data_IF_746965860145
#
_entry.id   IF_746965860145
#
_cell.length_a   1.000
_cell.length_b   1.000
_cell.length_c   1.000
_cell.angle_alpha   90.00
_cell.angle_beta   90.00
_cell.angle_gamma   90.00
#
_symmetry.space_group_name_H-M   'P 1'
#
loop_
_entity.id
_entity.type
_entity.pdbx_description
1 polymer ?
#
# COMPACT_ATOMS: atom_id res chain seq x y z
N UNK A 1 -8.41 13.00 10.39
CA UNK A 1 -7.88 13.21 9.43
C UNK A 1 -7.44 14.31 9.18
N UNK A 2 -6.42 15.13 8.45
CA UNK A 2 -5.92 16.00 7.86
C UNK A 2 -6.62 16.54 7.30
N UNK A 3 -7.37 18.18 6.85
CA UNK A 3 -8.19 18.42 5.89
C UNK A 3 -7.79 20.09 5.41
N UNK A 4 -7.03 19.84 4.51
CA UNK A 4 -6.79 21.02 3.97
C UNK A 4 -7.96 21.91 3.01
N UNK A 5 -8.37 20.98 1.98
CA UNK A 5 -9.55 20.97 0.93
C UNK A 5 -11.01 20.34 1.84
N UNK A 6 -11.99 22.05 2.36
CA UNK A 6 -13.12 21.38 3.18
C UNK A 6 -13.93 20.35 2.87
N UNK A 7 -14.12 20.60 1.21
CA UNK A 7 -15.24 19.47 0.92
C UNK A 7 -14.57 18.45 -0.02
N UNK A 8 -13.00 18.25 -0.05
CA UNK A 8 -12.93 17.64 -1.16
C UNK A 8 -12.09 16.36 -0.51
N UNK A 9 -13.09 15.02 0.01
CA UNK A 9 -12.20 13.95 0.38
C UNK A 9 -11.08 13.78 -0.35
N UNK A 10 -11.12 13.33 -1.46
CA UNK A 10 -10.32 12.07 -2.61
C UNK A 10 -8.83 13.09 -2.11
N UNK A 11 -9.01 14.79 -2.12
CA UNK A 11 -7.76 15.37 -2.23
C UNK A 11 -6.99 15.00 -1.07
N UNK A 12 -7.87 15.75 -0.04
CA UNK A 12 -7.32 15.31 1.44
C UNK A 12 -6.88 14.04 1.61
N UNK A 13 -7.55 12.98 1.29
CA UNK A 13 -6.51 11.57 1.34
C UNK A 13 -5.57 11.67 0.71
N UNK A 14 -5.00 12.56 -0.64
CA UNK A 14 -4.08 12.06 -1.27
C UNK A 14 -2.75 13.11 -0.63
N UNK A 15 -3.25 13.96 -0.27
CA UNK A 15 -2.32 15.32 0.60
C UNK A 15 -2.11 14.59 2.22
N UNK A 16 -2.83 13.76 3.01
CA UNK A 16 -2.30 12.74 3.99
C UNK A 16 -1.53 12.16 3.93
N UNK A 17 -2.00 10.99 2.64
CA UNK A 17 -0.61 9.97 1.84
C UNK A 17 0.40 10.54 1.74
N UNK A 18 0.58 11.77 1.16
CA UNK A 18 1.39 11.91 0.75
C UNK A 18 2.75 12.63 1.62
N UNK A 19 2.03 13.37 2.85
CA UNK A 19 2.49 13.78 4.09
C UNK A 19 3.23 12.48 5.06
N UNK A 20 2.27 11.10 4.63
CA UNK A 20 2.87 10.04 5.33
C UNK A 20 3.79 9.19 4.56
N UNK A 21 4.28 9.68 3.34
CA UNK A 21 5.20 9.41 1.97
C UNK A 21 6.19 10.17 2.47
N UNK A 22 6.55 11.18 3.21
CA UNK A 22 7.24 11.86 3.72
C UNK A 22 7.66 13.63 3.16
N UNK A 23 6.72 13.50 2.39
CA UNK A 23 5.92 15.50 1.83
C UNK A 23 6.48 15.57 2.83
N UNK A 24 6.77 17.37 2.68
CA UNK A 24 7.56 18.49 3.47
C UNK A 24 6.29 19.71 3.75
N UNK A 25 5.61 19.90 5.17
CA UNK A 25 4.39 20.98 4.55
C UNK A 25 4.84 21.90 4.30
N UNK A 26 5.72 22.77 4.21
CA UNK A 26 6.06 23.91 2.86
C UNK A 26 5.74 23.80 1.46
N UNK A 27 6.47 22.72 1.05
CA UNK A 27 6.16 22.04 -0.14
C UNK A 27 4.51 21.53 -0.49
N UNK A 28 3.86 21.09 0.53
CA UNK A 28 2.95 20.55 0.53
C UNK A 28 1.73 22.12 0.08
N UNK A 29 2.19 23.05 0.85
CA UNK A 29 1.30 24.88 1.00
C UNK A 29 1.37 25.12 -0.47
N UNK A 30 2.65 24.86 -0.70
CA UNK A 30 3.21 25.84 -1.96
C UNK A 30 2.09 24.28 -3.05
N UNK A 31 1.97 23.64 -3.42
CA UNK A 31 1.21 22.56 -3.55
C UNK A 31 0.17 23.02 -4.20
N UNK A 32 -0.89 23.39 -2.89
CA UNK A 32 -2.35 23.03 -2.57
C UNK A 32 -2.73 24.50 -2.05
N UNK A 33 -2.37 25.51 -1.72
CA UNK A 33 -2.61 26.91 -1.56
C UNK A 33 -3.49 26.89 -2.84
N UNK A 34 -2.52 27.18 -4.14
CA UNK A 34 -3.13 27.58 -5.18
C UNK A 34 -4.87 26.72 -5.62
N UNK A 35 -4.92 25.30 -5.45
CA UNK A 35 -5.67 24.95 -5.75
C UNK A 35 -6.95 24.82 -4.63
N UNK A 36 -7.41 25.64 -3.72
CA UNK A 36 -8.23 25.96 -3.03
C UNK A 36 -9.47 25.94 -3.80
N UNK A 37 -9.52 27.16 -4.58
CA UNK A 37 -10.62 27.45 -5.41
C UNK A 37 -11.16 26.05 -6.29
N UNK A 38 -10.27 25.82 -7.16
CA UNK A 38 -10.47 24.19 -7.90
C UNK A 38 -11.18 23.26 -6.99
N UNK A 39 -10.48 23.13 -6.10
CA UNK A 39 -10.82 21.69 -5.14
C UNK A 39 -12.40 21.70 -4.58
N UNK A 40 -13.41 23.22 -4.74
CA UNK A 40 -14.42 23.18 -4.62
C UNK A 40 -15.61 22.57 -5.60
N UNK A 41 -15.17 22.42 -7.26
CA UNK A 41 -15.59 21.88 -8.31
C UNK A 41 -15.12 20.51 -8.68
N UNK A 42 -16.20 19.57 -8.80
CA UNK A 42 -15.74 18.03 -9.40
C UNK A 42 -15.07 18.03 -11.18
N UNK A 43 -14.19 19.00 -11.45
CA UNK A 43 -14.50 19.35 -13.04
C UNK A 43 -12.79 18.75 -13.40
N UNK A 44 -12.41 18.41 -14.82
CA UNK A 44 -11.46 18.38 -15.32
C UNK A 44 -10.45 19.25 -15.15
N UNK A 45 -10.86 20.24 -15.33
CA UNK A 45 -9.58 21.44 -15.24
C UNK A 45 -9.31 21.73 -13.77
N UNK A 46 -9.94 21.18 -12.34
CA UNK A 46 -9.20 20.45 -10.95
C UNK A 46 -8.34 19.58 -10.95
N UNK A 47 -8.51 18.68 -11.54
CA UNK A 47 -7.89 17.37 -11.87
C UNK A 47 -6.54 17.90 -12.44
N UNK A 48 -6.51 18.60 -13.74
CA UNK A 48 -5.70 19.09 -14.58
C UNK A 48 -5.22 20.15 -13.70
N UNK A 49 -4.91 21.01 -12.27
CA UNK A 49 -4.49 21.81 -11.74
C UNK A 49 -3.60 21.31 -10.91
N UNK A 50 -4.15 20.00 -9.98
CA UNK A 50 -3.33 19.26 -9.12
C UNK A 50 -2.71 18.75 -9.64
N UNK A 51 -2.53 17.90 -10.87
CA UNK A 51 -1.70 17.26 -11.73
C UNK A 51 -0.66 18.59 -11.98
N UNK A 52 -0.71 19.31 -12.65
CA UNK A 52 0.29 20.74 -12.93
C UNK A 52 1.12 20.75 -11.93
N UNK A 53 0.32 21.34 -10.43
CA UNK A 53 1.03 21.63 -9.32
C UNK A 53 2.24 20.48 -8.44
N UNK A 54 1.52 19.27 -8.62
CA UNK A 54 2.01 18.23 -8.15
C UNK A 54 3.73 17.94 -9.01
N UNK A 55 3.31 18.11 -10.10
CA UNK A 55 4.12 17.56 -11.14
C UNK A 55 5.36 18.99 -10.98
N UNK A 56 5.39 20.14 -11.33
CA UNK A 56 5.97 21.25 -11.07
C UNK A 56 7.13 21.01 -10.08
N UNK A 57 6.59 20.73 -8.67
CA UNK A 57 7.37 20.82 -7.03
C UNK A 57 8.02 19.18 -7.55
N UNK A 58 7.56 17.99 -8.00
CA UNK A 58 9.02 17.19 -8.50
C UNK A 58 9.81 17.12 -9.35
N UNK A 59 9.37 18.66 -10.48
CA UNK A 59 10.50 18.71 -11.00
C UNK A 59 10.97 19.73 -10.32
N UNK A 60 10.97 20.59 -9.33
CA UNK A 60 11.77 21.67 -8.97
C UNK A 60 12.80 20.79 -8.06
N UNK A 61 12.17 19.62 -7.46
CA UNK A 61 12.97 18.89 -6.66
C UNK A 61 14.05 18.18 -7.07
N UNK A 62 13.76 17.63 -8.45
CA UNK A 62 15.07 17.30 -9.95
C UNK A 62 15.91 17.83 -9.82
N UNK A 63 15.47 19.35 -9.96
CA UNK A 63 16.72 20.05 -10.68
C UNK A 63 17.26 20.57 -9.32
N UNK A 64 17.01 20.68 -7.81
CA UNK A 64 17.67 20.81 -6.81
C UNK A 64 18.27 19.49 -6.30
N UNK A 65 17.98 17.91 -6.91
CA UNK A 65 19.01 16.99 -6.79
C UNK A 65 19.61 17.15 -7.63
N UNK A 66 19.66 17.87 -8.78
CA UNK A 66 21.18 17.81 -9.96
C UNK A 66 21.76 19.05 -9.17
N UNK A 67 21.74 19.70 -8.67
CA UNK A 67 22.23 20.92 -7.72
C UNK A 67 23.78 20.42 -7.05
N UNK A 68 22.81 19.39 -5.89
CA UNK A 68 23.60 19.01 -5.02
C UNK A 68 24.28 17.48 -5.76
N UNK A 69 23.69 16.94 -6.45
CA UNK A 69 25.31 15.99 -7.21
C UNK A 69 25.83 16.34 -7.86
N UNK A 70 26.16 17.37 -8.71
CA UNK A 70 26.77 18.24 -9.00
C UNK A 70 28.12 18.75 -8.17
N UNK A 71 27.65 18.90 -6.79
CA UNK A 71 28.90 19.23 -5.76
C UNK A 71 28.79 17.85 -4.66
N UNK A 72 28.14 16.93 -5.55
CA UNK A 72 28.66 15.18 -4.73
C UNK A 72 28.00 15.30 -3.48
N UNK A 73 26.59 15.88 -3.05
CA UNK A 73 26.01 15.76 -2.22
C UNK A 73 25.02 14.69 -2.70
N UNK A 74 25.36 12.94 -2.52
CA UNK A 74 24.38 12.37 -3.15
C UNK A 74 23.14 12.45 -1.80
N UNK A 75 23.60 11.91 -0.59
CA UNK A 75 22.44 12.01 0.08
C UNK A 75 21.16 12.61 -0.03
N UNK A 76 21.49 14.03 -0.03
CA UNK A 76 20.49 15.24 -0.58
C UNK A 76 20.04 15.25 -1.23
N UNK A 77 20.61 14.56 -2.41
CA UNK A 77 20.18 14.28 -4.18
C UNK A 77 18.98 13.20 -3.84
N UNK A 78 19.42 12.15 -3.26
CA UNK A 78 18.86 11.16 -3.36
C UNK A 78 17.05 11.19 -2.10
N UNK A 79 17.09 12.03 -1.42
CA UNK A 79 16.40 12.27 -0.79
C UNK A 79 15.18 12.89 -1.25
N UNK A 80 15.43 13.78 -2.04
CA UNK A 80 14.78 15.12 -2.95
C UNK A 80 14.39 14.53 -4.23
N UNK A 81 15.00 13.29 -4.77
CA UNK A 81 14.53 12.74 -5.73
C UNK A 81 13.13 11.42 -5.35
N UNK A 82 13.59 10.80 -3.75
CA UNK A 82 12.35 10.15 -3.15
C UNK A 82 11.44 11.13 -2.99
N UNK A 83 11.49 12.18 -2.74
CA UNK A 83 10.10 12.81 -2.13
C UNK A 83 9.64 13.60 -4.36
N UNK A 84 10.20 13.48 -4.79
CA UNK A 84 9.87 13.91 -6.16
C UNK A 84 9.18 12.73 -6.86
N UNK A 85 9.29 11.61 -6.72
CA UNK A 85 8.87 10.24 -6.88
C UNK A 85 7.94 10.17 -6.05
N UNK A 86 7.24 10.37 -4.66
CA UNK A 86 6.24 10.66 -3.77
C UNK A 86 5.16 11.54 -4.27
N UNK A 87 5.59 13.01 -4.96
CA UNK A 87 4.41 13.78 -5.70
C UNK A 87 3.86 13.11 -6.61
N UNK A 88 5.42 12.69 -7.76
CA UNK A 88 4.28 11.81 -9.06
C UNK A 88 3.08 10.92 -9.16
N UNK A 89 3.69 9.94 -7.84
CA UNK A 89 2.67 9.07 -7.69
C UNK A 89 1.38 9.57 -7.32
N UNK A 90 1.56 10.51 -6.53
CA UNK A 90 0.21 11.37 -5.83
C UNK A 90 -0.74 11.83 -6.96
N UNK A 91 0.33 12.61 -7.95
CA UNK A 91 -0.32 13.57 -9.34
C UNK A 91 -1.17 11.89 -9.90
N UNK A 92 0.28 10.55 -10.38
CA UNK A 92 -0.85 9.81 -11.09
C UNK A 92 -1.86 9.17 -10.48
N UNK A 93 -2.07 8.64 -9.38
CA UNK A 93 -3.24 8.62 -8.69
C UNK A 93 -4.41 9.08 -8.88
N UNK A 94 -4.49 10.44 -8.86
CA UNK A 94 -5.40 11.14 -9.37
C UNK A 94 -6.32 11.29 -10.15
N UNK A 95 -5.29 10.37 -11.44
CA UNK A 95 -5.81 10.89 -12.93
C UNK A 95 -6.54 9.56 -13.38
N UNK A 96 -7.94 9.71 -14.00
CA UNK A 96 -8.07 8.42 -14.54
C UNK A 96 -7.54 7.19 -15.15
N UNK A 97 -7.26 6.11 -15.29
CA UNK A 97 -6.61 5.09 -15.82
C UNK A 97 -6.02 5.19 -17.21
N UNK A 98 -6.99 5.86 -18.04
CA UNK A 98 -6.76 5.82 -19.79
C UNK A 98 -6.42 7.91 -19.80
N UNK A 99 -5.86 8.37 -19.18
CA UNK A 99 -5.39 9.78 -19.14
C UNK A 99 -4.28 9.44 -19.57
N UNK A 100 -4.32 10.61 -21.15
CA UNK A 100 -2.60 10.76 -21.50
C UNK A 100 -1.83 11.32 -20.65
N UNK A 101 -0.36 10.75 -20.81
CA UNK A 101 0.61 10.84 -20.09
C UNK A 101 0.89 9.93 -18.65
N UNK A 102 -0.74 8.99 -18.22
CA UNK A 102 -0.48 8.85 -16.78
C UNK A 102 0.94 7.67 -16.53
N UNK A 103 0.96 7.18 -17.84
CA UNK A 103 1.66 6.07 -17.57
C UNK A 103 3.46 6.49 -17.62
N UNK A 104 3.54 7.67 -18.18
CA UNK A 104 4.65 8.31 -17.98
C UNK A 104 5.26 9.32 -16.59
N UNK A 105 4.14 9.40 -16.03
CA UNK A 105 4.50 9.75 -15.05
C UNK A 105 4.67 8.85 -14.30
N UNK A 106 4.01 7.59 -14.09
CA UNK A 106 4.26 6.41 -13.41
C UNK A 106 5.56 6.24 -13.71
N UNK A 107 5.73 5.70 -15.20
CA UNK A 107 7.56 5.19 -15.13
C UNK A 107 8.52 5.96 -14.64
N UNK A 108 8.39 7.46 -14.83
CA UNK A 108 9.20 8.52 -14.55
C UNK A 108 9.19 8.89 -12.81
N UNK A 109 8.04 8.21 -11.95
CA UNK A 109 8.30 7.70 -10.62
C UNK A 109 8.97 6.13 -10.05
N UNK A 110 8.75 5.52 -10.83
CA UNK A 110 9.50 4.14 -10.86
C UNK A 110 11.16 4.73 -10.53
N UNK A 111 11.37 5.45 -11.89
CA UNK A 111 12.60 6.00 -12.33
C UNK A 111 13.00 6.70 -10.88
N UNK A 112 12.59 7.34 -10.51
CA UNK A 112 13.13 8.48 -9.17
C UNK A 112 13.29 8.10 -8.14
N UNK A 113 12.13 6.82 -8.04
CA UNK A 113 12.26 6.69 -6.36
C UNK A 113 13.51 5.87 -6.34
N UNK A 114 13.94 4.54 -7.46
CA UNK A 114 14.99 3.94 -7.37
C UNK A 114 16.42 4.48 -7.34
N UNK A 115 16.66 5.40 -8.11
CA UNK A 115 17.71 6.29 -8.30
C UNK A 115 17.95 7.13 -6.91
N UNK A 116 16.60 7.64 -6.23
CA UNK A 116 16.87 8.37 -4.74
C UNK A 116 16.88 7.37 -3.98
N UNK A 117 17.02 5.88 -3.93
CA UNK A 117 17.54 4.71 -3.22
C UNK A 117 18.58 4.28 -3.28
N UNK A 118 18.93 4.44 -4.38
CA UNK A 118 20.84 3.90 -4.60
C UNK A 118 21.66 5.12 -4.26
N UNK A 119 20.69 6.57 -4.43
CA UNK A 119 22.06 7.82 -3.94
C UNK A 119 21.94 7.72 -2.34
N UNK A 120 20.96 7.39 -1.31
CA UNK A 120 20.90 7.32 -0.18
C UNK A 120 21.48 5.98 0.44
N UNK A 121 22.21 5.09 -0.45
CA UNK A 121 22.67 3.73 0.36
C UNK A 121 21.52 3.25 0.73
N UNK A 122 20.52 2.71 0.53
CA UNK A 122 19.44 1.73 1.11
C UNK A 122 20.10 0.94 0.71
N UNK A 123 19.48 -0.65 1.18
CA UNK A 123 19.72 -2.01 0.55
C UNK A 123 18.60 -2.63 -0.02
N UNK A 124 17.55 -1.34 -0.08
CA UNK A 124 16.25 -1.80 -0.92
C UNK A 124 16.80 -2.22 -2.28
N UNK A 125 16.44 -3.67 -2.81
CA UNK A 125 16.20 -4.40 -4.27
C UNK A 125 14.77 -4.69 -4.74
N UNK A 126 14.90 -3.58 -6.28
CA UNK A 126 13.67 -4.12 -6.90
C UNK A 126 14.31 -5.95 -7.46
N UNK A 127 13.08 -6.56 -7.11
CA UNK A 127 12.86 -8.39 -7.64
C UNK A 127 11.86 -8.30 -8.19
N UNK A 128 12.15 -9.23 -9.35
CA UNK A 128 11.36 -9.78 -10.12
C UNK A 128 10.74 -11.49 -9.81
N UNK A 129 8.92 -11.87 -10.17
CA UNK A 129 8.39 -13.07 -9.15
C UNK A 129 8.01 -13.36 -10.50
N UNK A 130 8.93 -14.80 -10.71
CA UNK A 130 7.89 -15.21 -12.40
C UNK A 130 6.49 -15.80 -12.03
N UNK A 131 5.30 -14.96 -12.98
CA UNK A 131 4.09 -15.35 -12.89
C UNK A 131 3.20 -15.13 -14.34
N UNK A 132 2.70 -16.32 -14.43
CA UNK A 132 1.21 -16.03 -15.76
C UNK A 132 2.65 -15.42 -16.81
N UNK A 133 3.45 -16.17 -17.01
CA UNK A 133 3.84 -15.83 -18.24
C UNK A 133 4.92 -14.27 -18.19
N UNK A 134 4.54 -13.66 -17.27
CA UNK A 134 4.86 -12.50 -17.14
C UNK A 134 6.00 -12.58 -15.76
N UNK A 135 5.75 -11.54 -14.44
CA UNK A 135 6.25 -11.25 -13.26
C UNK A 135 5.62 -10.27 -12.51
N UNK A 136 5.94 -10.35 -11.31
CA UNK A 136 5.37 -9.52 -10.47
C UNK A 136 6.53 -8.82 -10.09
N UNK A 137 6.11 -7.39 -9.35
CA UNK A 137 7.12 -6.47 -9.27
C UNK A 137 7.37 -6.71 -7.94
N UNK A 138 8.36 -6.72 -7.00
CA UNK A 138 8.64 -6.65 -5.54
C UNK A 138 9.66 -5.21 -5.01
N UNK A 139 9.05 -5.15 -4.15
CA UNK A 139 10.61 -4.48 -3.29
C UNK A 139 11.08 -5.02 -1.99
N UNK A 140 12.13 -5.71 -2.41
CA UNK A 140 12.61 -6.65 -1.48
C UNK A 140 13.62 -5.56 0.01
N UNK A 141 13.60 -5.22 0.99
CA UNK A 141 14.20 -4.64 1.77
C UNK A 141 14.80 -5.84 3.11
N UNK A 142 16.30 -6.33 2.98
CA UNK A 142 16.87 -6.76 4.00
C UNK A 142 16.56 -6.43 5.65
N UNK A 143 16.37 -7.77 6.41
CA UNK A 143 16.52 -6.95 8.02
C UNK A 143 18.14 -6.01 7.81
N UNK A 144 18.09 -5.40 9.06
CA UNK A 144 19.55 -4.88 9.48
C UNK A 144 19.84 -5.80 10.29
N UNK A 145 21.65 -5.48 10.09
CA UNK A 145 22.39 -6.47 10.87
C UNK A 145 22.24 -7.86 10.30
N UNK A 146 21.76 -8.29 8.89
CA UNK A 146 21.57 -9.77 8.15
C UNK A 146 23.39 -10.06 7.98
N UNK A 147 23.56 -10.84 8.51
CA UNK A 147 25.19 -11.03 8.10
C UNK A 147 25.33 -12.66 6.99
N UNK A 148 26.36 -12.34 5.84
CA UNK A 148 26.35 -13.29 4.86
C UNK A 148 26.23 -14.70 5.61
N UNK A 149 25.20 -15.76 4.83
CA UNK A 149 25.14 -16.78 5.01
C UNK A 149 23.79 -16.82 5.96
N UNK A 150 23.47 -15.97 6.62
CA UNK A 150 21.92 -15.73 7.66
C UNK A 150 21.10 -15.67 7.07
N UNK A 151 19.62 -16.02 7.70
CA UNK A 151 18.17 -15.31 7.07
C UNK A 151 17.55 -14.89 7.77
N UNK A 152 16.40 -14.14 8.07
CA UNK A 152 16.04 -13.77 8.17
C UNK A 152 14.34 -14.03 8.31
N UNK A 153 13.41 -13.72 9.08
CA UNK A 153 12.17 -13.87 9.32
C UNK A 153 12.05 -12.75 8.20
N UNK A 154 10.41 -12.76 7.38
CA UNK A 154 9.99 -12.05 6.71
C UNK A 154 8.64 -11.19 6.40
N UNK A 155 7.88 -10.12 6.07
CA UNK A 155 6.89 -9.77 5.85
C UNK A 155 6.56 -9.45 4.78
N UNK A 156 5.81 -10.37 4.15
CA UNK A 156 5.28 -9.94 2.64
C UNK A 156 3.58 -8.72 2.86
N UNK A 157 4.03 -7.97 2.59
CA UNK A 157 3.29 -6.75 2.04
C UNK A 157 2.60 -6.37 0.93
N UNK A 158 1.19 -6.26 1.36
CA UNK A 158 0.21 -6.23 0.08
C UNK A 158 -0.54 -4.99 -0.43
N UNK A 159 -0.99 -4.67 -1.32
CA UNK A 159 -1.29 -3.28 -1.90
C UNK A 159 -2.81 -3.26 -1.65
N UNK A 160 -3.58 -2.23 -1.16
CA UNK A 160 -5.04 -1.77 -1.26
C UNK A 160 -5.48 -1.46 -2.59
N UNK A 161 -6.20 -1.10 -3.04
CA UNK A 161 -6.96 -0.74 -4.13
C UNK A 161 -6.14 0.06 -5.33
N UNK A 162 -5.77 1.23 -4.85
CA UNK A 162 -5.10 2.22 -5.57
C UNK A 162 -3.84 2.65 -5.24
N UNK A 163 -2.83 1.83 -4.10
CA UNK A 163 -1.47 1.66 -3.56
C UNK A 163 -0.75 1.23 -4.48
N UNK A 164 0.84 2.04 -4.28
CA UNK A 164 1.62 0.95 -5.07
C UNK A 164 2.81 0.21 -4.39
N UNK A 165 3.46 -0.69 -4.32
CA UNK A 165 4.55 -0.99 -3.39
C UNK A 165 5.41 0.56 -3.41
N UNK A 166 6.05 1.27 -3.98
CA UNK A 166 6.56 2.23 -3.85
C UNK A 166 6.17 3.34 -2.14
N UNK A 167 4.21 3.55 -2.87
CA UNK A 167 3.88 4.08 -1.53
C UNK A 167 3.86 3.23 -0.55
N UNK A 168 4.01 2.20 -0.23
CA UNK A 168 3.75 0.84 1.20
C UNK A 168 4.71 1.11 1.59
N UNK A 169 6.18 1.72 0.88
CA UNK A 169 7.48 1.77 1.06
C UNK A 169 7.70 2.78 1.89
N UNK A 170 7.43 3.45 1.17
CA UNK A 170 7.57 5.20 1.61
C UNK A 170 6.84 5.69 3.06
N UNK A 171 5.39 5.49 3.36
CA UNK A 171 5.19 5.25 4.85
C UNK A 171 5.86 4.65 5.78
N UNK A 172 6.48 3.75 5.43
CA UNK A 172 7.93 3.52 6.67
C UNK A 172 7.40 2.00 6.83
N UNK A 173 6.76 1.41 6.84
CA UNK A 173 6.60 -0.46 7.62
C UNK A 173 7.64 -1.32 7.60
N UNK A 174 8.66 -1.27 6.40
CA UNK A 174 9.87 -1.84 5.51
C UNK A 174 10.93 -1.39 6.47
N UNK A 175 10.99 -0.08 7.00
CA UNK A 175 12.20 0.17 7.67
C UNK A 175 12.03 -0.41 8.78
N UNK A 176 10.80 0.03 9.55
CA UNK A 176 10.35 -0.77 10.95
C UNK A 176 10.60 -1.73 11.07
N UNK A 177 10.30 -2.37 10.40
CA UNK A 177 10.60 -4.53 10.52
C UNK A 177 11.97 -4.20 10.28
N UNK A 178 12.82 -3.65 9.23
CA UNK A 178 14.44 -4.22 9.12
C UNK A 178 15.26 -3.59 10.81
N UNK A 179 14.98 -2.85 11.12
CA UNK A 179 15.26 -2.18 12.60
C UNK A 179 14.91 -3.76 13.42
N UNK A 180 13.91 -3.93 13.64
CA UNK A 180 13.54 -5.22 14.29
C UNK A 180 13.60 -6.72 13.74
N UNK A 181 14.78 -6.39 12.53
CA UNK A 181 15.20 -7.88 12.09
C UNK A 181 14.53 -8.71 11.45
N UNK A 182 13.44 -8.18 10.92
CA UNK A 182 12.60 -8.63 9.92
C UNK A 182 12.82 -8.16 8.45
N UNK A 183 12.63 -8.59 7.18
CA UNK A 183 12.98 -8.65 6.20
C UNK A 183 11.26 -8.55 5.38
N UNK A 184 11.52 -7.47 4.43
CA UNK A 184 10.19 -6.95 4.06
C UNK A 184 10.18 -7.35 2.30
N UNK A 185 9.01 -7.81 2.17
CA UNK A 185 9.08 -7.82 0.83
C UNK A 185 7.67 -7.53 0.04
N UNK A 186 7.74 -5.60 -0.14
CA UNK A 186 6.44 -5.43 -0.69
C UNK A 186 6.16 -5.26 -1.95
N UNK A 187 5.24 -5.71 -2.69
CA UNK A 187 4.98 -6.36 -3.90
C UNK A 187 4.19 -5.80 -4.63
N UNK A 188 3.58 -5.44 -5.75
CA UNK A 188 2.70 -5.07 -6.61
C UNK A 188 1.72 -6.35 -7.17
N UNK A 189 1.09 -6.62 -6.59
CA UNK A 189 0.14 -7.91 -6.83
C UNK A 189 -1.06 -7.64 -8.16
N UNK A 190 -1.38 -8.55 -8.93
CA UNK A 190 -2.23 -8.10 -9.81
C UNK A 190 -3.56 -7.62 -9.31
N UNK A 191 -3.52 -6.25 -10.26
CA UNK A 191 -4.49 -5.23 -9.42
C UNK A 191 -3.64 -4.06 -9.15
N UNK A 192 -2.85 -4.23 -8.87
CA UNK A 192 -1.86 -2.90 -8.42
C UNK A 192 -0.74 -3.21 -9.35
N UNK A 193 -0.16 -1.13 -8.94
CA UNK A 193 0.87 -0.71 -9.74
C UNK A 193 1.75 -1.44 -10.74
N UNK A 194 2.92 -1.82 -10.98
CA UNK A 194 3.24 -2.73 -12.52
C UNK A 194 2.56 -3.90 -13.20
N UNK A 195 2.04 -4.57 -12.12
CA UNK A 195 1.37 -5.89 -12.63
C UNK A 195 0.19 -5.14 -13.02
N UNK A 196 -0.73 -4.09 -12.58
CA UNK A 196 -1.74 -3.71 -13.39
C UNK A 196 -1.50 -2.96 -14.78
N UNK A 197 -0.25 -1.57 -13.99
CA UNK A 197 0.04 -0.67 -15.42
C UNK A 197 0.74 -1.00 -16.74
N UNK A 198 1.76 -1.91 -16.28
CA UNK A 198 2.99 -2.16 -16.83
C UNK A 198 2.97 -3.61 -17.80
N UNK A 199 2.24 -4.52 -17.02
CA UNK A 199 2.08 -5.95 -17.00
C UNK A 199 0.12 -6.39 -17.55
N UNK A 200 -0.85 -5.39 -17.21
CA UNK A 200 -2.03 -6.10 -17.50
C UNK A 200 -2.51 -7.15 -16.95
N UNK A 201 -2.04 -7.19 -15.56
CA UNK A 201 -2.34 -8.24 -14.92
C UNK A 201 -3.56 -7.82 -13.83
N UNK A 202 -4.75 -8.06 -13.94
CA UNK A 202 -5.78 -7.49 -12.99
C UNK A 202 -6.28 -8.21 -11.78
N UNK A 203 -6.70 -7.87 -10.93
CA UNK A 203 -6.95 -8.20 -9.71
C UNK A 203 -8.06 -9.47 -9.91
N UNK A 204 -7.84 -10.48 -9.00
CA UNK A 204 -8.55 -11.63 -9.36
C UNK A 204 -9.01 -11.95 -7.40
N UNK A 205 -10.04 -12.66 -7.08
CA UNK A 205 -10.21 -12.53 -5.58
C UNK A 205 -9.96 -13.99 -5.06
N UNK A 206 -9.30 -14.84 -5.76
CA UNK A 206 -8.59 -16.05 -5.53
C UNK A 206 -7.45 -15.75 -5.01
N UNK A 207 -6.40 -14.87 -4.42
CA UNK A 207 -5.17 -14.67 -3.86
C UNK A 207 -4.34 -15.67 -3.36
N UNK A 208 -4.64 -16.57 -3.61
CA UNK A 208 -3.55 -17.83 -3.28
C UNK A 208 -3.12 -17.99 -4.57
N UNK A 209 -3.40 -18.08 -6.01
CA UNK A 209 -2.85 -18.36 -6.96
C UNK A 209 -1.65 -17.32 -7.40
N UNK A 210 -1.40 -16.15 -6.86
CA UNK A 210 -0.04 -15.52 -6.63
C UNK A 210 0.38 -15.36 -5.45
N UNK A 211 -0.04 -15.33 -4.32
CA UNK A 211 0.55 -16.05 -2.97
C UNK A 211 1.47 -16.87 -2.61
N UNK A 212 0.75 -17.91 -3.43
CA UNK A 212 1.90 -19.60 -3.63
C UNK A 212 3.25 -19.47 -4.37
N UNK A 213 2.94 -18.38 -5.45
CA UNK A 213 3.58 -18.04 -6.16
C UNK A 213 5.23 -17.36 -5.77
N UNK A 214 4.89 -16.09 -5.09
CA UNK A 214 5.64 -15.70 -4.23
C UNK A 214 6.51 -16.04 -2.78
N UNK A 215 5.21 -17.55 -2.30
CA UNK A 215 6.26 -18.07 -1.38
C UNK A 215 7.18 -18.95 -1.86
N UNK A 216 6.67 -19.56 -3.06
CA UNK A 216 7.95 -20.35 -3.95
C UNK A 216 8.96 -19.45 -4.33
N UNK A 217 9.46 -18.79 -4.77
CA UNK A 217 10.20 -17.27 -5.00
C UNK A 217 11.49 -17.18 -3.11
N UNK A 218 10.27 -16.98 -2.54
CA UNK A 218 10.98 -16.74 -1.16
C UNK A 218 11.44 -17.80 -0.53
N UNK A 219 11.36 -19.40 -0.46
CA UNK A 219 11.55 -20.25 -0.28
C UNK A 219 12.79 -20.74 -0.88
N UNK A 220 13.40 -19.94 -2.33
CA UNK A 220 14.81 -20.22 -2.73
C UNK A 220 15.31 -18.63 -2.27
N UNK A 221 14.95 -18.04 -1.84
CA UNK A 221 15.88 -17.11 -1.78
C UNK A 221 16.79 -16.43 -0.29
N UNK A 222 17.84 -16.58 -0.71
CA UNK A 222 19.20 -16.90 0.74
C UNK A 222 19.24 -16.87 1.95
N UNK A 223 18.48 -15.29 1.93
CA UNK A 223 18.24 -14.55 3.34
C UNK A 223 17.36 -14.74 3.63
N UNK A 224 16.11 -15.77 3.31
CA UNK A 224 14.77 -15.54 3.95
C UNK A 224 14.59 -17.35 4.67
N UNK A 225 14.28 -16.84 6.04
CA UNK A 225 13.84 -18.11 6.46
C UNK A 225 12.36 -18.57 6.23
N UNK A 226 12.47 -19.54 5.55
CA UNK A 226 11.40 -19.96 4.97
C UNK A 226 10.41 -20.48 5.87
N UNK A 227 10.36 -20.95 6.95
CA UNK A 227 9.43 -21.60 7.95
C UNK A 227 9.12 -20.01 8.63
N UNK A 228 9.86 -18.72 8.69
CA UNK A 228 9.08 -17.58 9.26
C UNK A 228 8.41 -16.63 8.17
N UNK A 229 8.12 -16.35 7.07
CA UNK A 229 7.46 -16.27 6.24
C UNK A 229 5.62 -15.39 6.64
N UNK A 230 5.70 -14.57 7.12
CA UNK A 230 4.32 -13.86 7.17
C UNK A 230 3.78 -12.83 6.20
N UNK A 231 2.81 -12.42 5.82
CA UNK A 231 1.34 -11.48 4.88
C UNK A 231 0.97 -10.68 5.88
N UNK A 232 1.13 -9.30 5.54
CA UNK A 232 0.31 -8.40 5.40
C UNK A 232 -0.75 -7.86 4.43
N UNK A 233 -1.71 -7.16 4.34
CA UNK A 233 -2.43 -6.27 3.37
C UNK A 233 -3.01 -5.01 4.04
N UNK A 234 -2.97 -4.18 3.52
CA UNK A 234 -3.42 -2.68 3.63
C UNK A 234 -5.07 -1.87 2.79
N UNK A 235 -6.04 -1.96 3.50
CA UNK A 235 -6.99 -1.48 2.51
C UNK A 235 -7.85 -2.72 2.24
N UNK A 236 -8.14 -3.35 1.21
CA UNK A 236 -8.06 -4.30 0.05
C UNK A 236 -6.70 -5.34 0.07
N UNK A 237 -5.55 -4.85 0.76
CA UNK A 237 -5.07 -6.26 1.27
C UNK A 237 -5.74 -6.52 2.53
N UNK A 238 -6.10 -6.32 2.86
CA UNK A 238 -7.10 -6.75 4.54
C UNK A 238 -8.13 -7.82 3.66
N UNK A 239 -8.57 -8.06 2.63
CA UNK A 239 -9.31 -8.86 2.13
C UNK A 239 -8.00 -10.09 1.67
N UNK A 240 -7.15 -9.34 0.49
CA UNK A 240 -6.23 -10.49 0.62
C UNK A 240 -5.25 -11.20 1.09
N UNK A 241 -4.94 -10.54 2.43
CA UNK A 241 -3.86 -11.33 3.21
C UNK A 241 -4.69 -12.18 4.27
N UNK A 242 -5.65 -12.35 4.73
CA UNK A 242 -6.56 -13.22 4.97
C UNK A 242 -6.76 -14.62 4.34
N UNK A 243 -6.87 -14.55 3.21
CA UNK A 243 -7.33 -15.36 2.07
C UNK A 243 -6.15 -15.97 1.57
N UNK A 244 -4.76 -15.32 1.37
CA UNK A 244 -3.54 -15.70 1.43
C UNK A 244 -3.52 -16.98 2.18
N UNK A 245 -3.24 -16.01 4.03
CA UNK A 245 -3.27 -17.02 4.67
C UNK A 245 -3.80 -18.17 5.19
N UNK A 246 -5.33 -18.03 4.72
CA UNK A 246 -6.19 -19.26 5.26
C UNK A 246 -5.62 -20.30 4.00
N UNK A 247 -5.09 -20.37 2.82
CA UNK A 247 -5.21 -21.11 2.06
C UNK A 247 -3.61 -21.39 1.18
N UNK A 248 -2.85 -20.78 1.94
CA UNK A 248 -1.17 -20.80 1.74
C UNK A 248 -0.55 -21.44 2.60
N UNK A 249 -0.90 -22.54 3.28
CA UNK A 249 0.05 -23.30 4.73
C UNK A 249 1.18 -22.97 5.05
N UNK A 250 1.88 -22.25 4.06
CA UNK A 250 3.31 -22.11 4.30
C UNK A 250 3.81 -20.31 5.19
N UNK A 251 2.70 -19.72 5.19
CA UNK A 251 2.51 -18.13 6.00
C UNK A 251 2.57 -18.75 7.42
N UNK A 252 3.21 -17.70 8.01
CA UNK A 252 3.53 -18.60 9.30
C UNK A 252 2.99 -17.60 10.59
N UNK A 253 2.19 -16.87 9.87
CA UNK A 253 1.49 -15.43 10.93
C UNK A 253 0.93 -13.97 9.50
N UNK A 254 -0.13 -13.97 10.10
CA UNK A 254 -0.63 -12.34 9.00
C UNK A 254 -1.29 -11.04 9.68
N UNK A 255 -1.09 -10.32 9.10
CA UNK A 255 -1.95 -9.08 9.61
C UNK A 255 -2.81 -8.19 8.54
N UNK A 256 -3.68 -7.62 8.70
CA UNK A 256 -4.67 -7.23 8.12
C UNK A 256 -4.77 -5.77 8.66
N UNK A 257 -3.99 -4.84 7.93
CA UNK A 257 -4.39 -3.25 8.16
C UNK A 257 -5.34 -2.68 7.60
N UNK A 258 -6.43 -2.40 8.16
CA UNK A 258 -8.02 -1.80 7.60
C UNK A 258 -8.66 -3.08 7.05
N UNK A 259 -8.77 -4.10 8.29
CA UNK A 259 -9.63 -5.62 7.81
C UNK A 259 -10.98 -4.80 6.80
N UNK A 260 -10.60 -5.88 5.22
CA UNK A 260 -11.97 -5.79 4.85
C UNK A 260 -12.77 -7.07 4.26
N UNK A 261 -13.32 -7.79 5.39
CA UNK A 261 -13.68 -8.59 5.19
C UNK A 261 -14.82 -9.25 4.50
N UNK A 262 -16.06 -7.69 3.90
CA UNK A 262 -16.73 -8.40 2.40
C UNK A 262 -16.51 -7.38 1.80
N UNK A 263 -16.01 -7.45 0.70
CA UNK A 263 -15.77 -6.19 -0.08
C UNK A 263 -17.00 -6.34 -0.77
N UNK A 264 -17.71 -6.81 -1.54
CA UNK A 264 -19.05 -7.46 -1.98
C UNK A 264 -20.05 -6.65 -1.40
N UNK A 265 -20.03 -6.77 -0.13
CA UNK A 265 -21.18 -5.26 0.64
C UNK A 265 -20.80 -4.01 1.05
N UNK A 266 -19.50 -4.01 0.61
CA UNK A 266 -18.98 -2.61 0.47
C UNK A 266 -19.24 -1.89 -1.13
N UNK A 267 -18.84 -2.82 -1.70
CA UNK A 267 -19.29 -1.95 -3.40
C UNK A 267 -20.57 -1.65 -3.35
N UNK A 268 -21.76 -2.65 -2.81
CA UNK A 268 -22.74 -2.77 -2.99
C UNK A 268 -23.65 -1.11 -2.46
N UNK A 269 -23.21 -0.90 -0.82
CA UNK A 269 -23.55 0.24 0.03
C UNK A 269 -22.36 1.84 -0.95
N UNK A 270 -21.73 0.92 -1.93
CA UNK A 270 -21.38 2.37 -2.73
C UNK A 270 -21.92 2.67 -3.32
N UNK A 271 -22.90 1.96 -4.50
CA UNK A 271 -23.75 2.11 -5.47
C UNK A 271 -25.14 2.22 -4.88
N UNK A 272 -25.32 2.32 -3.39
CA UNK A 272 -26.19 3.35 -2.19
C UNK A 272 -25.70 4.84 -2.01
N UNK A 273 -24.62 4.81 -2.40
CA UNK A 273 -23.99 6.57 -2.25
C UNK A 273 -23.31 6.49 -0.45
N UNK A 274 -23.14 5.37 -0.29
CA UNK A 274 -22.84 5.04 1.18
C UNK A 274 -21.11 5.21 1.01
N UNK A 275 -20.21 5.28 2.66
CA UNK A 275 -19.05 5.29 2.31
C UNK A 275 -18.11 6.72 1.05
N UNK A 276 -17.27 6.75 1.73
CA UNK A 276 -15.98 7.66 0.98
C UNK A 276 -15.64 6.91 0.02
N UNK A 277 -15.22 7.64 -1.47
CA UNK A 277 -14.56 7.14 -2.46
C UNK A 277 -13.24 7.50 -2.56
N UNK A 278 -11.99 6.52 -1.99
CA UNK A 278 -10.60 6.43 -2.70
C UNK A 278 -9.94 7.56 -3.54
N UNK A 279 -10.81 7.65 -4.79
CA UNK A 279 -10.07 8.27 -6.00
C UNK A 279 -11.68 9.07 -6.94
N UNK A 280 -10.91 9.90 -7.44
CA UNK A 280 -12.35 10.74 -8.38
C UNK A 280 -12.85 9.76 -9.01
N UNK A 281 -12.43 8.94 -9.54
CA UNK A 281 -13.00 8.16 -10.78
C UNK A 281 -13.51 6.84 -10.77
N UNK A 282 -13.46 6.65 -9.20
CA UNK A 282 -13.63 5.28 -8.64
C UNK A 282 -14.42 4.24 -9.66
N UNK A 283 -15.83 4.02 -10.00
CA UNK A 283 -16.31 3.09 -10.78
C UNK A 283 -14.92 2.49 -12.23
N UNK A 284 -14.65 3.47 -12.73
CA UNK A 284 -14.01 3.29 -13.75
C UNK A 284 -12.21 2.40 -13.44
N UNK A 285 -11.94 3.29 -11.88
CA UNK A 285 -10.86 2.79 -12.06
C UNK A 285 -11.12 1.29 -11.11
N UNK A 286 -12.05 0.96 -10.88
CA UNK A 286 -12.38 -0.62 -10.21
C UNK A 286 -12.58 -1.18 -11.05
N UNK A 287 -13.25 -0.86 -12.11
CA UNK A 287 -13.46 -1.67 -13.21
C UNK A 287 -12.26 -1.95 -14.06
N UNK A 288 -11.57 -1.20 -14.65
CA UNK A 288 -10.15 -1.18 -14.83
C UNK A 288 -9.42 -2.27 -14.20
N UNK A 289 -8.85 -2.10 -11.96
CA UNK A 289 -8.31 -2.77 -11.77
C UNK A 289 -9.31 -4.34 -11.81
N UNK A 290 -10.23 -4.60 -11.90
CA UNK A 290 -10.69 -6.01 -11.88
C UNK A 290 -10.86 -6.56 -13.48
N UNK A 291 -10.83 -5.61 -14.38
CA UNK A 291 -10.89 -5.96 -15.93
C UNK A 291 -12.07 -6.25 -16.34
N UNK A 292 -13.09 -5.85 -15.42
CA UNK A 292 -14.36 -5.91 -15.47
C UNK A 292 -15.09 -4.30 -17.06
N UNK A 293 -15.71 -5.09 -17.98
CA UNK A 293 -16.14 -4.32 -19.05
C UNK A 293 -16.99 -2.99 -18.48
N UNK A 294 -17.40 -3.40 -17.51
CA UNK A 294 -18.57 -2.24 -16.78
C UNK A 294 -19.12 -2.17 -15.43
N UNK A 295 -20.04 -1.15 -14.98
CA UNK A 295 -20.46 -1.79 -13.41
C UNK A 295 -20.89 -3.09 -13.08
N UNK A 296 -21.82 -3.65 -14.18
CA UNK A 296 -22.69 -4.70 -13.98
C UNK A 296 -21.52 -6.06 -13.59
N UNK A 297 -20.84 -5.94 -14.65
CA UNK A 297 -19.97 -7.07 -14.68
C UNK A 297 -18.65 -6.85 -13.56
N UNK A 298 -18.30 -5.87 -13.23
CA UNK A 298 -17.86 -6.03 -11.91
C UNK A 298 -18.46 -6.22 -10.77
N UNK A 299 -19.58 -5.76 -10.08
CA UNK A 299 -20.41 -6.26 -9.52
C UNK A 299 -20.81 -7.85 -9.31
N UNK A 300 -20.78 -8.34 -10.58
CA UNK A 300 -20.78 -9.91 -10.35
C UNK A 300 -19.47 -10.54 -10.08
N UNK A 301 -18.20 -10.15 -10.70
CA UNK A 301 -17.45 -10.48 -10.09
C UNK A 301 -16.94 -9.98 -8.57
N UNK A 302 -17.24 -8.58 -7.94
CA UNK A 302 -17.32 -8.61 -6.57
C UNK A 302 -18.14 -9.42 -5.50
N UNK A 303 -18.99 -10.08 -5.97
CA UNK A 303 -20.30 -11.33 -5.28
C UNK A 303 -19.05 -12.90 -4.47
N UNK A 304 -17.65 -12.68 -5.09
CA UNK A 304 -16.79 -13.77 -5.00
C UNK A 304 -15.48 -12.65 -3.94
N UNK A 305 -15.58 -11.92 -3.34
CA UNK A 305 -14.75 -11.06 -3.36
C UNK A 305 -15.20 -11.12 -1.30
N UNK A 306 -15.19 -11.80 -1.00
CA UNK A 306 -15.34 -11.91 0.64
C UNK A 306 -14.69 -13.13 0.91
N UNK A 307 -15.05 -13.27 2.90
CA UNK A 307 -13.96 -13.93 3.61
C UNK A 307 -14.64 -14.99 4.22
N UNK A 308 -15.87 -14.97 3.71
CA UNK A 308 -16.95 -16.37 4.40
C UNK A 308 -16.71 -17.46 4.33
N UNK A 309 -16.36 -18.13 5.28
CA UNK A 309 -15.36 -19.53 5.26
C UNK A 309 -14.16 -19.82 4.33
N UNK A 310 -13.71 -18.91 4.93
CA UNK A 310 -12.15 -18.38 4.48
C UNK A 310 -11.51 -18.27 5.99
N UNK A 311 -11.55 -17.56 6.30
CA UNK A 311 -11.10 -16.78 7.93
C UNK A 311 -11.13 -17.94 8.72
N UNK A 312 -11.55 -18.40 8.89
CA UNK A 312 -12.02 -20.00 9.78
C UNK A 312 -11.10 -21.18 10.14
N UNK A 313 -10.25 -20.54 8.53
CA UNK A 313 -9.75 -21.85 7.95
C UNK A 313 -7.98 -21.05 8.54
N UNK A 314 -7.91 -20.38 9.52
CA UNK A 314 -6.85 -19.85 9.54
C UNK A 314 -5.98 -20.09 10.50
N UNK A 315 -5.01 -21.31 11.14
CA UNK A 315 -4.41 -22.16 12.15
C UNK A 315 -3.18 -21.48 12.15
N UNK A 316 -2.47 -20.59 12.06
CA UNK A 316 -1.52 -19.45 12.21
C UNK A 316 -1.67 -18.22 13.38
N UNK A 317 -0.91 -17.49 14.10
CA UNK A 317 -1.21 -16.25 14.62
C UNK A 317 -1.43 -15.00 13.33
N UNK A 318 -2.45 -14.43 13.88
CA UNK A 318 -3.62 -13.44 13.02
C UNK A 318 -3.45 -12.37 14.05
N UNK A 319 -2.96 -10.84 13.52
CA UNK A 319 -3.26 -9.73 13.57
C UNK A 319 -4.16 -8.80 12.96
N UNK A 320 -5.47 -8.29 13.18
CA UNK A 320 -6.61 -7.34 12.94
C UNK A 320 -6.22 -6.00 13.68
N UNK A 321 -6.11 -4.82 12.45
CA UNK A 321 -6.05 -3.82 12.98
C UNK A 321 -7.30 -2.97 12.21
N UNK A 322 -7.47 -1.79 12.85
CA UNK A 322 -8.93 -0.70 12.32
C UNK A 322 -8.84 -0.06 12.65
N UNK A 323 -8.93 1.13 12.18
CA UNK A 323 -9.14 2.76 12.54
C UNK A 323 -10.65 2.67 13.12
N UNK A 324 -11.07 3.59 13.62
CA UNK A 324 -12.43 3.55 14.78
C UNK A 324 -13.31 4.57 13.82
N UNK A 325 -12.62 5.64 13.09
CA UNK A 325 -13.42 6.13 12.12
C UNK A 325 -13.16 5.90 10.50
N UNK A 326 -12.63 4.56 10.45
CA UNK A 326 -12.99 4.48 8.86
C UNK A 326 -14.29 4.60 8.25
N UNK A 327 -13.84 5.31 7.34
CA UNK A 327 -15.36 5.50 6.30
C UNK A 327 -15.18 4.86 5.57
N UNK A 328 -14.12 4.73 4.81
CA UNK A 328 -13.83 3.57 3.74
C UNK A 328 -14.52 2.39 3.69
N UNK A 329 -14.21 1.90 4.80
CA UNK A 329 -14.18 0.34 5.48
C UNK A 329 -14.84 0.05 6.51
N UNK A 330 -16.15 -0.09 6.97
CA UNK A 330 -17.05 0.30 8.20
C UNK A 330 -16.27 -0.90 9.23
N UNK A 331 -16.07 -0.01 10.41
CA UNK A 331 -15.49 -1.25 11.80
C UNK A 331 -15.86 -2.27 11.92
N UNK A 332 -17.41 -2.20 11.49
CA UNK A 332 -17.93 -3.65 11.80
C UNK A 332 -17.05 -5.10 11.30
N UNK A 333 -16.80 -4.47 10.15
CA UNK A 333 -15.44 -6.15 9.55
C UNK A 333 -14.65 -6.38 10.14
N UNK A 334 -13.37 -5.38 10.90
CA UNK A 334 -12.65 -5.92 11.66
C UNK A 334 -13.30 -7.20 12.56
N UNK A 335 -14.30 -6.58 13.51
CA UNK A 335 -14.71 -7.38 14.80
C UNK A 335 -15.34 -8.99 13.77
N UNK A 336 -15.93 -9.03 12.77
CA UNK A 336 -16.49 -10.16 11.74
C UNK A 336 -14.98 -10.66 11.82
N UNK A 337 -13.70 -10.38 11.04
CA UNK A 337 -12.61 -11.02 11.23
C UNK A 337 -12.56 -11.33 12.22
N UNK A 338 -12.02 -10.37 13.14
CA UNK A 338 -11.78 -11.33 14.64
C UNK A 338 -12.35 -12.06 14.98
N UNK A 339 -13.41 -12.55 14.99
CA UNK A 339 -14.77 -13.02 15.37
C UNK A 339 -14.49 -14.31 14.96
N UNK A 340 -14.44 -14.70 13.40
CA UNK A 340 -13.93 -15.90 12.63
C UNK A 340 -12.79 -16.21 13.12
N UNK A 341 -12.28 -15.98 13.65
CA UNK A 341 -10.50 -16.21 13.77
C UNK A 341 -10.59 -17.74 14.65
N UNK A 342 -11.64 -18.17 14.82
CA UNK A 342 -11.45 -19.26 15.73
C UNK A 342 -10.50 -20.38 15.43
N UNK A 343 -9.89 -20.42 14.81
CA UNK A 343 -8.72 -21.49 14.30
C UNK A 343 -7.42 -21.21 14.92
N UNK A 344 -7.08 -19.64 14.69
CA UNK A 344 -5.74 -18.67 14.77
C UNK A 344 -5.53 -19.26 16.41
N UNK A 345 -3.85 -19.80 16.69
CA UNK A 345 -3.96 -19.85 18.23
C UNK A 345 -3.47 -18.70 18.81
N UNK A 346 -3.13 -17.48 18.35
CA UNK A 346 -2.85 -16.29 18.70
C UNK A 346 -3.99 -15.12 17.85
N UNK A 347 -5.21 -14.75 18.03
CA UNK A 347 -5.94 -13.81 17.10
C UNK A 347 -5.78 -12.02 18.17
N UNK A 348 -5.55 -11.40 17.61
CA UNK A 348 -5.67 -10.07 17.77
C UNK A 348 -5.97 -9.33 17.22
N UNK A 349 -6.97 -8.00 17.97
CA UNK A 349 -7.91 -6.80 17.69
C UNK A 349 -7.39 -5.47 17.90
N UNK A 350 -6.51 -4.55 17.36
CA UNK A 350 -6.45 -3.40 17.56
C UNK A 350 -7.31 -2.60 16.90
N UNK A 351 -7.98 -1.70 17.82
CA UNK A 351 -8.61 -0.30 17.08
C UNK A 351 -7.86 0.58 17.26
N UNK A 352 -8.12 1.63 16.71
CA UNK A 352 -7.16 2.73 17.04
C UNK A 352 -7.86 3.77 17.24
N UNK A 353 -7.61 4.61 18.05
CA UNK A 353 -8.63 5.62 18.79
C UNK A 353 -8.04 7.33 18.45
N UNK A 354 -8.85 8.23 18.47
CA UNK A 354 -8.15 9.43 18.49
C UNK A 354 -6.88 9.28 19.78
N UNK A 355 -7.21 8.25 20.72
CA UNK A 355 -6.01 8.69 21.50
C UNK A 355 -4.27 8.35 21.18
N UNK A 356 -4.25 7.54 20.31
CA UNK A 356 -3.33 6.96 19.37
C UNK A 356 -3.29 7.74 17.98
N UNK A 357 -3.96 7.97 17.47
CA UNK A 357 -4.49 8.58 16.38
C UNK A 357 -4.18 7.30 15.31
N UNK A 358 -3.88 7.19 13.81
CA UNK A 358 -4.15 6.39 12.97
C UNK A 358 -5.75 5.58 13.02
N UNK A 359 -6.76 6.12 13.14
CA UNK A 359 -8.07 6.35 13.46
C UNK A 359 -9.18 6.47 12.11
N UNK A 360 -8.35 6.93 11.14
CA UNK A 360 -8.96 6.55 9.55
C UNK A 360 -8.63 5.70 8.86
N UNK A 361 -9.27 5.76 7.86
CA UNK A 361 -8.76 4.21 6.86
C UNK A 361 -7.60 4.19 6.75
N UNK A 362 -7.05 2.61 6.94
CA UNK A 362 -5.39 2.04 7.37
C UNK A 362 -4.22 3.10 7.67
N UNK A 363 -5.52 3.67 8.77
CA UNK A 363 -3.77 4.46 9.57
C UNK A 363 -3.63 5.82 9.22
N UNK A 364 -3.74 6.35 7.59
CA UNK A 364 -3.43 6.99 6.81
C UNK A 364 -3.85 8.66 7.49
N UNK A 365 -4.20 9.08 8.63
CA UNK A 365 -3.88 10.18 8.98
C UNK A 365 -2.83 10.20 10.47
N UNK A 366 -2.65 9.14 10.57
CA UNK A 366 -1.26 8.90 11.27
C UNK A 366 -0.48 7.40 11.64
N UNK A 367 0.05 7.18 10.09
CA UNK A 367 0.23 5.81 10.41
C UNK A 367 1.62 4.92 11.10
N UNK A 368 2.56 6.53 11.62
CA UNK A 368 3.53 5.81 12.35
C UNK A 368 3.27 5.27 13.61
N UNK A 369 2.16 5.46 14.60
CA UNK A 369 1.77 4.73 15.68
C UNK A 369 0.76 2.95 15.33
N UNK A 370 0.43 2.70 14.25
CA UNK A 370 -0.41 1.96 13.93
C UNK A 370 1.03 1.04 13.32
N UNK A 371 1.75 1.51 12.68
CA UNK A 371 2.81 0.80 11.61
C UNK A 371 4.03 -0.14 12.74
N UNK A 372 4.62 1.03 13.95
CA UNK A 372 4.90 0.62 14.81
C UNK A 372 4.88 -0.66 16.07
N UNK A 373 3.13 -0.18 15.83
CA UNK A 373 2.65 -1.87 16.86
C UNK A 373 2.06 -2.62 15.94
N UNK A 374 2.65 -3.07 14.67
CA UNK A 374 2.44 -3.97 13.77
C UNK A 374 3.80 -4.40 13.57
N UNK A 375 4.76 -3.46 13.53
CA UNK A 375 5.86 -3.94 13.31
C UNK A 375 6.77 -5.01 14.73
N UNK A 376 6.19 -3.82 15.73
CA UNK A 376 6.64 -5.06 17.03
C UNK A 376 5.89 -6.58 17.03
N UNK A 377 4.48 -6.50 16.79
CA UNK A 377 3.95 -7.57 16.91
C UNK A 377 4.39 -8.52 16.29
N UNK A 378 4.80 -8.26 14.67
CA UNK A 378 5.51 -9.15 13.70
C UNK A 378 6.64 -9.86 14.09
N UNK A 379 7.48 -8.69 14.62
CA UNK A 379 8.81 -9.16 15.11
C UNK A 379 8.81 -9.81 16.22
N UNK A 380 7.66 -9.98 17.41
CA UNK A 380 7.62 -10.53 18.70
C UNK A 380 6.93 -12.17 17.66
N UNK A 381 6.28 -12.20 16.95
CA UNK A 381 5.33 -13.15 16.49
C UNK A 381 6.67 -14.48 15.22
N UNK A 382 7.40 -13.25 14.67
CA UNK A 382 8.53 -14.08 14.06
C UNK A 382 9.45 -14.36 14.15
N UNK A 383 10.05 -14.09 15.66
CA UNK A 383 11.17 -14.11 16.13
C UNK A 383 12.56 -12.74 15.95
N UNK A 384 11.90 -11.88 15.87
CA UNK A 384 12.99 -10.74 14.91
C UNK A 384 13.00 -10.29 16.65
N UNK A 385 13.59 -8.98 16.92
CA UNK A 385 14.33 -8.24 18.06
C UNK A 385 13.54 -7.03 18.19
N UNK A 386 12.91 -6.55 19.74
CA UNK A 386 12.46 -5.24 19.65
C UNK A 386 13.53 -4.27 20.30
N UNK A 387 14.90 -4.84 21.09
CA UNK A 387 15.34 -3.33 20.92
C UNK A 387 16.90 -4.04 21.09
#
# INVERSE_FOLDING_TARGET
MFKYFPSNYVWNLSVDLAIEMGARIGEIEQMCAPLQEAAKAPDAAGTKAFRETWVAMADQLCALAEEDRERGRLFSAGEKLRRAAGYLITAERLQAHDAPGRLDLYRRELALFLEGSRLMGDRLQRVEIPYAGKHLSALYLPAEGLKPGERAPLLVQLNGLDSTKEMKYLVGLPAWLAKRGVSSLVVDQPGSGEALRLSGLTARFDTEHWASRIVDWLEQHPEVDAKRIGCEGVSLGGYYCPRAVAMEPRFACGVAWGANHDWREVQKRRLEKEGDFPVPHYWAHVSWVWGAKDIDDFMRIAENVHLDGVVEKIKVPFLVTHGEHDSQIPLKWAHRTYEQLVNSPKRELKIFTDREGGAQHASFDNSINAGHYIADWVAETLGGRLA
#
